data_IF_454072236567
#
_entry.id   IF_454072236567
#
_cell.length_a   1.000
_cell.length_b   1.000
_cell.length_c   1.000
_cell.angle_alpha   90.00
_cell.angle_beta   90.00
_cell.angle_gamma   90.00
#
_symmetry.space_group_name_H-M   'P 1'
#
loop_
_entity.id
_entity.type
_entity.pdbx_description
1 polymer ?
#
# COMPACT_ATOMS: atom_id res chain seq x y z
N UNK A 1 -25.30 -12.13 -78.68
CA UNK A 1 -25.70 -11.17 -78.05
C UNK A 1 -26.24 -11.43 -76.60
N UNK A 2 -25.25 -11.24 -76.02
CA UNK A 2 -25.07 -11.29 -74.18
C UNK A 2 -24.81 -10.66 -74.13
N UNK A 3 -24.56 -9.24 -72.78
CA UNK A 3 -23.93 -8.37 -72.48
C UNK A 3 -23.32 -9.26 -70.92
N UNK A 4 -22.28 -9.72 -70.17
CA UNK A 4 -21.71 -9.66 -68.91
C UNK A 4 -22.15 -8.41 -68.12
N UNK A 5 -22.69 -7.93 -67.42
CA UNK A 5 -22.52 -7.34 -66.25
C UNK A 5 -21.31 -7.11 -64.75
N UNK A 6 -20.49 -6.21 -65.04
CA UNK A 6 -19.65 -6.86 -64.05
C UNK A 6 -20.02 -5.67 -62.92
N UNK A 7 -19.81 -5.60 -61.45
CA UNK A 7 -20.69 -5.18 -60.23
C UNK A 7 -18.94 -4.58 -59.78
N UNK A 8 -18.90 -3.62 -59.82
CA UNK A 8 -17.52 -2.99 -59.60
C UNK A 8 -18.24 -2.71 -58.21
N UNK A 9 -17.75 -3.15 -56.75
CA UNK A 9 -17.60 -3.01 -55.48
C UNK A 9 -16.88 -1.69 -54.92
N UNK A 10 -17.64 -0.07 -54.61
CA UNK A 10 -16.54 0.58 -54.13
C UNK A 10 -16.29 0.84 -52.61
N UNK A 11 -15.33 0.59 -52.16
CA UNK A 11 -14.63 0.67 -50.77
C UNK A 11 -14.34 2.22 -50.33
N UNK A 12 -15.49 2.34 -49.80
CA UNK A 12 -15.61 4.17 -49.10
C UNK A 12 -14.48 3.86 -47.73
N UNK A 13 -13.05 4.38 -48.05
CA UNK A 13 -12.22 4.88 -47.04
C UNK A 13 -12.14 5.78 -46.35
N UNK A 14 -13.11 5.79 -45.39
CA UNK A 14 -13.01 7.02 -44.59
C UNK A 14 -11.91 7.43 -43.14
N UNK A 15 -10.65 8.00 -43.85
CA UNK A 15 -9.69 8.68 -43.22
C UNK A 15 -10.52 9.34 -42.13
N UNK A 16 -10.11 8.91 -41.02
CA UNK A 16 -10.44 10.40 -39.45
C UNK A 16 -9.39 11.18 -39.64
N UNK A 17 -8.83 11.86 -39.48
CA UNK A 17 -7.83 12.84 -39.19
C UNK A 17 -7.43 12.56 -37.48
N UNK A 18 -6.32 12.53 -37.48
CA UNK A 18 -5.56 11.67 -36.18
C UNK A 18 -5.74 13.37 -35.40
N UNK A 19 -6.10 13.43 -34.27
CA UNK A 19 -6.17 14.64 -33.71
C UNK A 19 -4.91 15.26 -33.44
N UNK A 20 -4.74 16.84 -33.68
CA UNK A 20 -3.45 17.31 -33.57
C UNK A 20 -3.25 18.10 -32.05
N UNK A 21 -2.32 17.24 -31.55
CA UNK A 21 -2.07 17.82 -30.35
C UNK A 21 -1.07 18.80 -30.48
N UNK A 22 -2.05 19.98 -29.20
CA UNK A 22 -0.94 20.72 -28.89
C UNK A 22 0.15 21.12 -28.25
N UNK A 23 1.58 21.54 -28.65
CA UNK A 23 2.49 21.24 -28.10
C UNK A 23 2.51 21.53 -26.60
N UNK A 24 3.65 20.75 -25.59
CA UNK A 24 3.35 21.34 -24.62
C UNK A 24 4.98 21.96 -24.32
N UNK A 25 4.92 22.97 -24.24
CA UNK A 25 6.30 23.86 -23.46
C UNK A 25 6.40 23.24 -21.93
N UNK A 26 7.49 22.46 -21.76
CA UNK A 26 8.13 21.97 -20.77
C UNK A 26 9.70 22.92 -20.31
N UNK A 27 9.51 23.78 -19.80
CA UNK A 27 10.35 24.32 -19.18
C UNK A 27 10.83 23.95 -17.33
N UNK A 28 12.10 23.47 -17.86
CA UNK A 28 12.37 22.63 -16.40
C UNK A 28 12.67 21.05 -16.23
N UNK A 29 13.63 20.28 -16.34
CA UNK A 29 14.72 19.55 -16.30
C UNK A 29 13.91 18.86 -14.82
N UNK A 30 13.63 17.36 -15.62
CA UNK A 30 13.87 16.21 -14.64
C UNK A 30 13.62 14.63 -15.39
N UNK A 31 14.78 14.30 -15.94
CA UNK A 31 14.91 12.56 -16.25
C UNK A 31 13.75 12.27 -17.33
N UNK A 32 13.56 12.60 -18.27
CA UNK A 32 12.76 12.43 -19.39
C UNK A 32 12.25 10.70 -19.57
N UNK A 33 12.90 9.57 -19.10
CA UNK A 33 12.47 8.42 -19.24
C UNK A 33 11.61 7.80 -18.32
N UNK A 34 11.97 8.30 -17.01
CA UNK A 34 11.20 7.95 -15.94
C UNK A 34 8.99 8.20 -16.37
N UNK A 35 9.04 9.84 -16.75
CA UNK A 35 7.96 10.52 -17.37
C UNK A 35 6.91 10.01 -18.45
N UNK A 36 7.78 9.29 -19.38
CA UNK A 36 7.11 8.52 -20.38
C UNK A 36 6.89 6.97 -19.91
N UNK A 37 7.45 6.46 -19.38
CA UNK A 37 6.89 5.21 -18.59
C UNK A 37 5.48 5.59 -17.58
N UNK A 38 6.23 5.75 -17.05
CA UNK A 38 4.70 6.63 -15.97
C UNK A 38 3.45 6.77 -17.10
N UNK A 39 3.49 7.48 -17.73
CA UNK A 39 3.03 8.17 -18.69
C UNK A 39 2.10 6.76 -19.50
N UNK A 40 3.39 5.66 -20.20
CA UNK A 40 2.96 4.74 -20.56
C UNK A 40 2.04 3.56 -19.94
N UNK A 41 2.28 3.78 -18.63
CA UNK A 41 2.01 2.80 -17.49
C UNK A 41 0.17 3.10 -17.02
N UNK A 42 0.08 4.60 -16.95
CA UNK A 42 -1.09 5.02 -17.11
C UNK A 42 -2.19 5.18 -18.29
N UNK A 43 -1.45 4.74 -19.00
CA UNK A 43 -2.26 4.56 -20.81
C UNK A 43 -2.96 2.84 -20.50
N UNK A 44 -1.90 2.51 -20.61
CA UNK A 44 -1.66 0.78 -20.47
C UNK A 44 -2.94 0.62 -19.23
N UNK A 45 -2.50 1.18 -18.12
CA UNK A 45 -3.60 0.73 -16.87
C UNK A 45 -5.43 1.54 -17.28
N UNK A 46 -5.24 2.82 -18.10
CA UNK A 46 -6.49 3.11 -18.43
C UNK A 46 -7.23 2.35 -19.85
N UNK A 47 -6.28 1.93 -20.84
CA UNK A 47 -7.01 0.66 -21.98
C UNK A 47 -7.79 -0.28 -21.12
N UNK A 48 -6.61 -0.93 -20.48
CA UNK A 48 -6.87 -2.34 -19.27
C UNK A 48 -7.94 -2.12 -18.35
N UNK A 49 -7.99 -0.52 -17.75
CA UNK A 49 -9.57 -0.42 -16.85
C UNK A 49 -10.90 -0.32 -17.72
N UNK A 50 -10.82 0.54 -18.88
CA UNK A 50 -11.51 0.55 -19.92
C UNK A 50 -12.25 -0.67 -20.83
N UNK A 51 -11.35 -1.48 -20.40
CA UNK A 51 -11.74 -2.81 -21.08
C UNK A 51 -12.51 -3.22 -20.09
N UNK A 52 -11.91 -3.59 -18.67
CA UNK A 52 -12.58 -4.11 -17.43
C UNK A 52 -13.73 -3.43 -16.75
N UNK A 53 -14.19 -2.64 -16.92
CA UNK A 53 -15.34 -1.53 -16.86
C UNK A 53 -16.06 -1.52 -17.81
N UNK A 54 -15.59 -1.88 -19.00
CA UNK A 54 -16.55 -2.16 -20.61
C UNK A 54 -17.58 -3.69 -20.20
N UNK A 55 -17.10 -4.35 -19.09
CA UNK A 55 -17.38 -6.00 -19.33
C UNK A 55 -19.23 -5.40 -18.60
N UNK A 56 -19.64 -6.72 -18.97
CA UNK A 56 -21.37 -6.59 -18.79
C UNK A 56 -21.74 -7.29 -17.46
N UNK A 57 -22.32 -5.56 -16.71
CA UNK A 57 -22.97 -6.47 -15.08
C UNK A 57 -22.31 -6.87 -14.70
N UNK A 58 -21.38 -6.38 -13.87
CA UNK A 58 -20.87 -6.53 -12.28
C UNK A 58 -19.48 -8.30 -12.54
N UNK A 59 -18.61 -7.52 -12.50
CA UNK A 59 -17.75 -8.44 -11.39
C UNK A 59 -18.09 -9.60 -10.49
N UNK A 60 -17.85 -11.23 -10.42
CA UNK A 60 -17.93 -11.94 -9.72
C UNK A 60 -17.11 -11.61 -8.27
N UNK A 61 -17.13 -11.21 -7.80
CA UNK A 61 -16.35 -10.64 -6.26
C UNK A 61 -15.33 -11.61 -5.82
N UNK A 62 -16.53 -13.17 -5.96
CA UNK A 62 -15.91 -14.60 -5.25
C UNK A 62 -14.46 -14.85 -5.74
N UNK A 63 -14.25 -14.22 -6.97
CA UNK A 63 -13.04 -14.80 -7.55
C UNK A 63 -11.97 -13.61 -7.25
N UNK A 64 -12.27 -12.86 -6.53
CA UNK A 64 -11.12 -11.77 -6.21
C UNK A 64 -10.10 -12.66 -4.84
N UNK A 65 -8.81 -12.52 -4.99
CA UNK A 65 -8.07 -12.80 -4.03
C UNK A 65 -6.98 -12.32 -3.85
N UNK A 66 -7.18 -11.74 -2.32
CA UNK A 66 -6.09 -10.91 -1.94
C UNK A 66 -4.93 -11.69 -1.76
N UNK A 67 -3.82 -11.12 -2.22
CA UNK A 67 -2.52 -11.27 -2.18
C UNK A 67 -1.96 -12.02 -0.69
N UNK A 68 -1.79 -13.21 -0.82
CA UNK A 68 -0.67 -14.09 0.60
C UNK A 68 0.83 -14.01 0.29
N UNK A 69 1.44 -13.45 1.00
CA UNK A 69 2.49 -12.98 1.37
C UNK A 69 3.24 -12.73 2.61
N UNK A 70 4.11 -14.04 2.87
CA UNK A 70 5.03 -13.91 4.11
C UNK A 70 4.45 -14.29 5.73
N UNK A 71 4.45 -15.13 6.02
CA UNK A 71 4.06 -15.51 6.98
C UNK A 71 3.59 -14.28 8.06
N UNK A 72 2.31 -14.27 8.43
CA UNK A 72 2.22 -12.53 9.33
C UNK A 72 1.13 -11.82 9.64
N UNK A 73 0.08 -12.23 8.05
CA UNK A 73 -1.48 -12.12 8.45
C UNK A 73 -2.36 -13.02 8.68
N UNK A 74 -2.82 -13.41 9.44
CA UNK A 74 -3.98 -13.85 9.60
C UNK A 74 -4.87 -14.13 8.56
N UNK A 75 -5.66 -15.02 7.99
CA UNK A 75 -6.74 -15.13 6.89
C UNK A 75 -7.99 -14.18 7.38
N UNK A 76 -8.75 -14.36 6.99
CA UNK A 76 -10.26 -13.75 6.80
C UNK A 76 -10.85 -14.17 7.80
N UNK A 77 -11.65 -14.34 8.62
CA UNK A 77 -12.12 -15.29 9.75
C UNK A 77 -13.31 -16.03 8.78
N UNK A 78 -13.47 -17.04 9.17
CA UNK A 78 -14.35 -17.98 8.31
C UNK A 78 -15.71 -17.23 8.13
N UNK A 79 -16.19 -17.72 7.12
CA UNK A 79 -17.68 -17.15 6.59
C UNK A 79 -18.07 -15.84 5.80
N UNK A 80 -16.43 -14.97 6.03
CA UNK A 80 -16.50 -13.59 5.67
C UNK A 80 -16.44 -13.78 3.93
N UNK A 81 -17.05 -12.98 3.31
CA UNK A 81 -16.61 -12.48 2.09
C UNK A 81 -16.26 -11.34 1.37
N UNK A 82 -15.90 -11.01 0.33
CA UNK A 82 -15.25 -9.76 -0.42
C UNK A 82 -16.27 -9.26 -0.45
N UNK A 83 -16.33 -7.76 0.46
CA UNK A 83 -17.60 -6.65 0.18
C UNK A 83 -17.06 -5.49 -0.76
N UNK A 84 -15.80 -5.76 -0.77
CA UNK A 84 -15.52 -4.22 -1.92
C UNK A 84 -13.61 -4.28 -1.76
N UNK A 85 -13.28 -4.05 -2.79
CA UNK A 85 -11.52 -3.70 -2.76
C UNK A 85 -11.10 -2.28 -3.26
N UNK A 86 -10.47 -1.45 -2.64
CA UNK A 86 -9.81 0.17 -3.25
C UNK A 86 -8.64 0.05 -3.31
N UNK A 87 -8.31 0.78 -4.21
CA UNK A 87 -6.82 1.86 -4.04
C UNK A 87 -7.11 2.65 -3.51
N UNK A 88 -6.17 2.56 -2.10
CA UNK A 88 -6.18 4.28 -1.66
C UNK A 88 -4.68 4.80 -2.18
N UNK A 89 -5.18 6.10 -2.53
CA UNK A 89 -3.97 7.14 -2.56
C UNK A 89 -4.03 8.42 -1.12
N UNK A 90 -3.02 8.59 -0.98
CA UNK A 90 -2.78 9.69 0.53
C UNK A 90 -1.63 9.61 1.14
N UNK A 91 -1.95 10.10 2.09
CA UNK A 91 -0.26 10.54 3.07
C UNK A 91 -0.43 9.76 4.52
N UNK A 92 0.54 9.46 4.86
CA UNK A 92 1.02 8.57 5.82
C UNK A 92 1.77 10.11 6.86
N UNK A 93 0.99 9.79 8.22
CA UNK A 93 1.32 11.76 8.59
C UNK A 93 2.04 11.23 9.87
N UNK A 94 3.15 11.88 10.09
CA UNK A 94 4.16 11.93 11.56
C UNK A 94 4.40 12.87 11.94
N UNK A 95 4.98 12.97 13.53
CA UNK A 95 5.59 13.48 14.08
C UNK A 95 6.93 13.58 14.90
N UNK A 96 7.42 14.65 15.03
CA UNK A 96 8.98 14.16 15.80
C UNK A 96 9.25 15.20 17.16
N UNK A 97 9.35 14.66 18.31
CA UNK A 97 9.63 15.37 19.55
C UNK A 97 10.74 16.84 19.10
N UNK A 98 10.28 18.24 19.38
CA UNK A 98 11.43 18.57 18.87
C UNK A 98 12.53 18.28 20.17
N UNK A 99 13.88 18.61 19.52
CA UNK A 99 15.49 18.55 19.78
C UNK A 99 15.11 16.75 20.25
N UNK A 100 14.89 15.70 19.42
CA UNK A 100 14.99 14.43 19.61
C UNK A 100 15.73 14.16 18.09
N UNK A 101 16.40 14.65 17.68
CA UNK A 101 17.13 14.48 16.09
C UNK A 101 17.32 12.88 15.92
N UNK A 102 17.63 12.32 16.80
CA UNK A 102 18.45 10.73 16.96
C UNK A 102 16.77 9.92 17.09
N UNK A 103 15.48 10.23 17.43
CA UNK A 103 14.13 9.47 17.56
C UNK A 103 13.44 9.19 16.65
N UNK A 104 12.86 7.33 16.48
CA UNK A 104 12.12 7.33 15.61
C UNK A 104 11.04 8.02 15.28
N UNK A 105 10.39 8.59 14.07
CA UNK A 105 9.10 9.73 14.34
C UNK A 105 7.72 8.48 14.89
N UNK A 106 7.08 9.37 15.08
CA UNK A 106 5.67 8.15 15.73
C UNK A 106 4.77 8.47 14.54
N UNK A 107 3.99 7.80 14.21
CA UNK A 107 3.16 7.46 13.69
C UNK A 107 1.65 8.49 14.22
N UNK A 108 1.17 9.91 13.30
CA UNK A 108 0.06 10.30 13.57
C UNK A 108 -1.35 10.09 12.67
N UNK A 109 -1.20 8.85 12.27
CA UNK A 109 -2.31 8.47 11.23
C UNK A 109 -2.29 8.57 10.03
N UNK A 110 -3.51 8.54 8.82
CA UNK A 110 -3.50 8.31 7.60
C UNK A 110 -4.43 9.17 7.20
N UNK A 111 -4.56 9.91 5.73
CA UNK A 111 -5.47 10.09 5.11
C UNK A 111 -5.16 9.56 3.70
N UNK A 112 -6.36 9.24 2.85
CA UNK A 112 -6.75 9.09 1.46
C UNK A 112 -8.08 8.73 1.12
N UNK A 113 -7.63 8.88 -0.10
CA UNK A 113 -8.95 8.90 -0.93
C UNK A 113 -8.74 7.44 -1.63
N UNK A 114 -9.70 6.70 -1.58
CA UNK A 114 -10.10 5.45 -1.76
C UNK A 114 -10.99 5.64 -3.36
N UNK A 115 -10.16 4.51 -4.30
CA UNK A 115 -10.52 4.46 -5.98
C UNK A 115 -11.46 3.11 -5.87
N UNK A 116 -12.55 2.41 -6.44
CA UNK A 116 -13.03 1.12 -6.39
C UNK A 116 -12.24 0.59 -7.49
N UNK A 117 -11.80 -0.70 -6.90
CA UNK A 117 -11.05 -1.80 -8.05
C UNK A 117 -11.77 -3.14 -7.92
N UNK A 118 -12.31 -2.84 -7.36
CA UNK A 118 -13.60 -4.25 -7.06
C UNK A 118 -13.24 -5.03 -8.35
N UNK A 119 -13.78 -5.16 -9.34
CA UNK A 119 -13.56 -5.49 -10.82
C UNK A 119 -11.98 -6.19 -10.82
N UNK A 120 -11.21 -4.97 -10.79
CA UNK A 120 -9.73 -5.06 -11.06
C UNK A 120 -9.42 -6.49 -10.16
N UNK A 121 -9.85 -6.33 -8.75
CA UNK A 121 -9.29 -7.51 -7.89
C UNK A 121 -10.31 -8.73 -8.33
N UNK A 122 -11.27 -9.25 -8.93
CA UNK A 122 -11.60 -10.27 -9.57
C UNK A 122 -11.07 -10.53 -10.74
N UNK A 123 -10.86 -9.61 -12.12
CA UNK A 123 -10.60 -10.01 -13.53
C UNK A 123 -9.14 -9.87 -13.14
N UNK A 124 -8.08 -9.49 -12.73
CA UNK A 124 -6.99 -9.24 -12.95
C UNK A 124 -6.16 -8.99 -11.86
N UNK A 125 -6.08 -9.99 -10.96
CA UNK A 125 -5.40 -9.85 -9.73
C UNK A 125 -4.06 -9.40 -10.11
N UNK A 126 -3.23 -9.27 -11.28
CA UNK A 126 -2.10 -8.77 -11.70
C UNK A 126 -2.03 -7.64 -11.94
N UNK A 127 -3.29 -6.98 -12.09
CA UNK A 127 -2.74 -5.49 -12.50
C UNK A 127 -3.15 -4.97 -11.16
N UNK A 128 -3.93 -5.41 -10.28
CA UNK A 128 -4.13 -4.91 -9.14
C UNK A 128 -2.62 -4.63 -8.41
N UNK A 129 -2.12 -5.95 -8.33
CA UNK A 129 -0.84 -5.53 -7.47
C UNK A 129 0.11 -4.10 -8.03
N UNK A 130 0.07 -3.96 -9.17
CA UNK A 130 0.76 -3.04 -9.94
C UNK A 130 0.70 -1.71 -9.63
N UNK A 131 -1.23 -1.37 -9.37
CA UNK A 131 -1.29 -0.43 -9.20
C UNK A 131 -1.09 0.67 -8.39
N UNK A 132 -0.63 -0.01 -7.00
CA UNK A 132 -0.08 1.43 -6.20
C UNK A 132 1.29 1.59 -6.47
N UNK A 133 2.00 0.91 -6.90
CA UNK A 133 3.68 1.49 -7.59
C UNK A 133 3.54 2.47 -8.56
N UNK A 134 2.35 2.53 -9.52
CA UNK A 134 2.12 3.99 -10.15
C UNK A 134 1.51 4.59 -9.39
N UNK A 135 0.58 4.62 -8.71
CA UNK A 135 -0.51 5.84 -8.04
C UNK A 135 0.42 6.44 -6.88
N UNK A 136 1.11 5.89 -6.19
CA UNK A 136 2.05 6.23 -5.37
C UNK A 136 2.87 7.49 -6.16
N UNK A 137 3.57 7.39 -7.50
CA UNK A 137 4.12 8.09 -8.02
C UNK A 137 3.02 9.59 -9.08
N UNK A 138 1.67 9.44 -8.47
CA UNK A 138 0.70 10.56 -9.04
C UNK A 138 1.03 11.72 -8.05
N UNK A 139 1.19 12.93 -8.25
CA UNK A 139 1.02 14.14 -7.95
C UNK A 139 -0.22 14.26 -7.62
N UNK A 140 -0.56 14.56 -6.25
CA UNK A 140 -2.00 15.20 -5.91
C UNK A 140 -2.55 16.08 -6.61
N UNK A 141 -3.42 16.02 -7.08
CA UNK A 141 -4.12 17.07 -7.67
C UNK A 141 -3.58 17.75 -9.51
N UNK A 142 -3.10 16.60 -9.67
CA UNK A 142 -2.52 16.63 -11.21
C UNK A 142 -3.20 16.27 -11.84
N UNK A 143 -3.48 16.84 -12.87
CA UNK A 143 -4.15 16.68 -14.36
C UNK A 143 -4.39 14.87 -14.06
N UNK A 144 -3.03 14.14 -14.30
CA UNK A 144 -3.18 12.90 -14.02
C UNK A 144 -3.41 11.59 -12.93
N UNK A 145 -3.01 12.47 -12.11
CA UNK A 145 -3.77 12.11 -10.80
C UNK A 145 -5.51 11.59 -11.10
N UNK A 146 -6.10 13.08 -11.45
CA UNK A 146 -7.59 13.04 -11.90
C UNK A 146 -7.92 12.52 -13.16
N UNK A 147 -6.99 12.37 -13.76
CA UNK A 147 -7.24 10.97 -14.87
C UNK A 147 -7.16 9.59 -14.45
N UNK A 148 -6.13 9.26 -13.80
CA UNK A 148 -6.30 7.84 -13.38
C UNK A 148 -7.61 7.77 -12.42
N UNK A 149 -8.04 8.63 -11.34
CA UNK A 149 -8.91 8.87 -10.72
C UNK A 149 -10.67 8.98 -11.76
N UNK A 150 -10.28 9.39 -13.02
CA UNK A 150 -11.10 8.75 -14.06
C UNK A 150 -11.52 7.63 -14.29
N UNK A 151 -9.98 6.87 -14.35
CA UNK A 151 -10.15 4.76 -14.53
C UNK A 151 -10.70 4.56 -13.27
N UNK A 152 -10.45 4.50 -12.52
CA UNK A 152 -10.90 3.69 -11.53
C UNK A 152 -12.29 5.28 -10.39
N UNK A 153 -13.46 4.81 -10.24
CA UNK A 153 -14.42 6.11 -9.94
C UNK A 153 -13.81 5.82 -8.18
N UNK A 154 -14.06 6.84 -7.69
CA UNK A 154 -13.84 7.30 -6.23
C UNK A 154 -14.99 6.37 -5.66
N UNK A 155 -14.23 5.67 -4.29
CA UNK A 155 -14.92 4.93 -3.85
C UNK A 155 -15.28 4.85 -2.19
N UNK A 156 -14.88 5.84 -1.67
CA UNK A 156 -14.46 6.57 -0.32
C UNK A 156 -13.83 7.35 0.33
N UNK A 157 -13.51 7.48 1.30
CA UNK A 157 -12.12 8.25 2.04
C UNK A 157 -11.61 7.08 3.17
N UNK A 158 -10.40 7.40 3.70
CA UNK A 158 -9.92 6.95 5.07
C UNK A 158 -9.17 7.68 5.47
N UNK A 159 -9.57 7.89 7.29
CA UNK A 159 -8.76 9.37 7.57
C UNK A 159 -9.11 8.34 9.53
N UNK A 160 -7.84 8.97 10.08
CA UNK A 160 -7.69 8.36 11.51
C UNK A 160 -8.86 9.32 12.62
N UNK A 161 -9.58 8.80 13.01
CA UNK A 161 -10.63 9.49 13.80
C UNK A 161 -10.07 10.06 15.85
N UNK A 162 -9.06 9.40 15.89
CA UNK A 162 -7.93 9.33 16.55
C UNK A 162 -6.40 8.94 16.60
N UNK A 163 -5.75 8.83 17.37
CA UNK A 163 -4.78 8.07 17.65
C UNK A 163 -4.85 6.46 17.23
N UNK A 164 -5.95 5.59 17.60
CA UNK A 164 -5.82 4.66 17.32
C UNK A 164 -7.18 3.83 16.08
N UNK A 165 -8.02 4.94 16.03
CA UNK A 165 -9.13 4.57 15.30
C UNK A 165 -8.79 5.26 13.52
N UNK A 166 -8.95 3.91 12.63
CA UNK A 166 -8.96 4.11 11.44
C UNK A 166 -10.18 3.71 11.29
N UNK A 167 -10.69 5.06 10.58
CA UNK A 167 -11.89 5.47 9.68
C UNK A 167 -12.22 5.13 8.19
N UNK A 168 -12.85 4.29 7.65
CA UNK A 168 -13.63 4.52 6.37
C UNK A 168 -14.69 4.52 5.87
N UNK A 169 -14.57 5.66 5.71
CA UNK A 169 -16.63 6.52 4.99
C UNK A 169 -16.68 5.68 3.16
N UNK A 170 -17.43 4.42 3.23
CA UNK A 170 -17.60 4.07 1.74
C UNK A 170 -19.01 4.16 0.66
N UNK A 171 -19.74 5.33 1.52
CA UNK A 171 -20.72 5.72 1.03
C UNK A 171 -20.52 7.14 0.29
N UNK A 172 -21.09 6.97 -1.12
CA UNK A 172 -20.89 7.85 -2.55
C UNK A 172 -22.09 8.39 -2.86
N UNK A 173 -22.26 9.34 -3.30
CA UNK A 173 -23.70 9.41 -4.14
C UNK A 173 -23.84 8.13 -4.71
N UNK A 174 -22.81 7.48 -5.13
CA UNK A 174 -22.50 6.72 -6.22
C UNK A 174 -22.70 5.23 -5.44
N UNK A 175 -22.58 5.39 -4.31
CA UNK A 175 -22.14 3.51 -4.03
C UNK A 175 -22.61 3.62 -2.49
N UNK A 176 -23.10 2.88 -1.90
CA UNK A 176 -24.05 2.25 -0.71
C UNK A 176 -22.93 1.28 -0.16
N UNK A 177 -22.21 1.26 0.69
CA UNK A 177 -21.12 0.25 0.66
C UNK A 177 -20.97 0.37 2.32
N UNK A 178 -20.84 1.51 2.77
CA UNK A 178 -21.35 1.68 4.73
C UNK A 178 -19.85 1.81 5.34
N UNK A 179 -19.53 2.25 6.45
CA UNK A 179 -18.51 3.02 7.05
C UNK A 179 -18.17 1.93 7.80
N UNK A 180 -16.62 2.26 8.51
CA UNK A 180 -15.72 0.80 8.93
C UNK A 180 -15.31 2.10 9.59
N UNK A 181 -15.23 1.48 11.34
CA UNK A 181 -14.24 1.86 12.42
C UNK A 181 -14.29 0.96 13.00
N UNK A 182 -12.37 0.82 12.56
CA UNK A 182 -11.53 -0.48 13.04
C UNK A 182 -10.27 0.06 14.01
N UNK A 183 -10.09 -1.29 14.85
CA UNK A 183 -8.29 -1.16 15.57
C UNK A 183 -7.33 -1.83 14.54
N UNK A 184 -5.99 -1.68 15.06
CA UNK A 184 -5.35 -2.63 14.19
C UNK A 184 -5.45 -3.83 15.20
N UNK A 185 -5.13 -4.47 14.55
CA UNK A 185 -5.29 -6.42 15.08
C UNK A 185 -4.03 -6.87 14.60
N UNK A 186 -3.55 -7.14 13.76
CA UNK A 186 -2.15 -7.51 13.29
C UNK A 186 -1.60 -7.22 12.15
N UNK A 187 -0.27 -6.63 11.97
CA UNK A 187 0.69 -6.46 10.95
C UNK A 187 1.82 -6.94 10.96
N UNK A 188 2.56 -7.23 9.23
CA UNK A 188 3.43 -7.06 8.76
C UNK A 188 4.33 -6.31 7.53
N UNK A 189 5.86 -6.47 7.80
CA UNK A 189 6.02 -5.60 6.94
C UNK A 189 6.05 -5.98 5.68
N UNK A 190 5.59 -5.10 4.84
CA UNK A 190 5.77 -5.37 3.47
C UNK A 190 6.96 -6.25 2.71
N UNK A 191 6.79 -6.84 1.64
CA UNK A 191 7.49 -7.55 0.85
C UNK A 191 8.78 -6.22 0.90
N UNK A 192 10.00 -7.55 0.79
CA UNK A 192 11.15 -6.43 -0.08
C UNK A 192 11.28 -5.86 -1.42
N UNK A 193 10.24 -6.66 -2.16
CA UNK A 193 9.62 -6.29 -3.24
C UNK A 193 8.83 -5.05 -3.62
N UNK A 194 8.00 -4.45 -2.80
CA UNK A 194 7.40 -3.71 -2.77
C UNK A 194 7.83 -2.37 -3.03
N UNK A 195 7.36 -1.82 -3.64
CA UNK A 195 7.54 -0.81 -4.52
C UNK A 195 7.59 0.45 -3.20
N UNK A 196 9.11 1.64 -3.76
CA UNK A 196 9.09 3.02 -3.23
C UNK A 196 8.34 3.83 -3.40
N UNK A 197 8.49 4.56 -2.40
CA UNK A 197 7.43 6.08 -2.77
C UNK A 197 8.62 6.94 -4.04
N UNK A 198 8.14 8.06 -3.47
CA UNK A 198 8.68 8.96 -4.49
C UNK A 198 10.26 9.39 -4.48
N UNK A 199 10.28 9.46 -3.44
CA UNK A 199 12.17 10.07 -2.42
C UNK A 199 12.70 8.79 -1.89
N UNK A 200 12.23 7.37 -2.56
CA UNK A 200 12.58 5.99 -1.96
C UNK A 200 12.27 5.50 -0.61
N UNK A 201 11.03 6.36 -0.39
CA UNK A 201 10.56 6.23 1.04
C UNK A 201 10.13 4.44 0.61
N UNK A 202 10.37 3.43 2.34
CA UNK A 202 9.94 2.37 2.13
C UNK A 202 8.69 2.34 1.55
N UNK A 203 7.89 1.16 1.50
CA UNK A 203 6.44 0.36 1.39
C UNK A 203 6.08 0.41 3.15
N UNK A 204 4.67 1.13 3.88
CA UNK A 204 4.28 0.55 4.84
C UNK A 204 3.92 -0.36 5.26
N UNK A 205 4.04 -1.00 6.59
CA UNK A 205 3.47 -2.19 6.71
C UNK A 205 1.99 -2.62 6.57
N UNK A 206 2.09 -4.07 5.98
CA UNK A 206 1.03 -4.32 5.59
C UNK A 206 0.14 -4.49 7.02
N UNK A 207 -1.42 -4.61 6.94
CA UNK A 207 -2.48 -4.40 8.40
C UNK A 207 -3.48 -5.33 8.10
N UNK A 208 -4.21 -5.78 9.49
CA UNK A 208 -5.51 -6.40 9.56
C UNK A 208 -5.79 -5.39 10.53
N UNK A 209 -7.18 -5.22 10.17
CA UNK A 209 -7.97 -4.59 11.10
C UNK A 209 -9.00 -4.94 11.29
N UNK A 210 -9.57 -4.85 12.61
CA UNK A 210 -11.38 -5.54 13.14
C UNK A 210 -11.98 -4.31 13.07
N UNK A 211 -13.25 -4.30 12.68
CA UNK A 211 -14.31 -3.10 13.07
C UNK A 211 -14.57 -3.13 14.46
N UNK A 212 -14.74 -2.15 15.02
CA UNK A 212 -14.97 -1.85 16.65
C UNK A 212 -16.71 -2.15 16.37
N UNK A 213 -17.20 -2.59 17.45
CA UNK A 213 -18.60 -2.83 18.10
C UNK A 213 -19.60 -1.40 17.72
N UNK A 214 -20.09 -1.07 17.42
CA UNK A 214 -20.83 -0.02 17.01
C UNK A 214 -20.38 1.17 16.53
N UNK A 215 -21.16 1.79 15.35
CA UNK A 215 -20.81 2.92 14.25
C UNK A 215 -19.93 2.30 13.50
N UNK A 216 -19.54 0.75 12.56
CA UNK A 216 -19.18 0.54 11.45
C UNK A 216 -21.31 -0.34 10.85
N UNK A 217 -21.36 -0.10 10.11
CA UNK A 217 -21.96 -0.24 9.06
C UNK A 217 -21.87 -1.19 7.72
N UNK A 218 -22.65 -1.49 6.37
CA UNK A 218 -22.56 -2.42 5.89
C UNK A 218 -21.81 -3.63 5.93
N UNK A 219 -21.97 -4.61 7.51
CA UNK A 219 -21.86 -5.46 7.70
C UNK A 219 -20.03 -5.80 7.71
N UNK A 220 -19.57 -4.67 7.24
CA UNK A 220 -18.01 -5.27 7.12
C UNK A 220 -17.74 -5.54 8.58
N UNK A 221 -16.79 -6.63 8.92
CA UNK A 221 -15.88 -6.87 9.73
C UNK A 221 -14.77 -6.82 9.45
N UNK A 222 -13.68 -6.96 8.56
CA UNK A 222 -12.11 -6.87 8.74
C UNK A 222 -12.28 -6.12 7.76
N UNK A 223 -11.03 -5.47 7.93
CA UNK A 223 -10.61 -4.32 6.53
C UNK A 223 -8.79 -4.78 6.49
N UNK A 224 -8.03 -5.32 5.33
CA UNK A 224 -6.61 -5.08 5.15
C UNK A 224 -6.08 -4.27 4.40
N UNK A 225 -5.16 -3.39 4.60
CA UNK A 225 -4.20 -3.12 3.89
C UNK A 225 -2.99 -3.93 3.45
N UNK A 226 -3.17 -3.76 2.16
CA UNK A 226 -2.17 -4.80 1.60
C UNK A 226 -1.28 -3.88 0.21
N UNK A 227 -0.08 -4.88 -0.46
CA UNK A 227 -0.03 -4.15 -1.24
C UNK A 227 0.66 -2.92 -1.59
N UNK A 228 1.30 -2.58 0.01
CA UNK A 228 1.59 -0.90 0.05
C UNK A 228 3.07 -0.35 -1.24
N UNK A 229 2.94 0.87 -1.25
CA UNK A 229 3.90 1.40 -2.00
C UNK A 229 4.27 2.69 -1.36
N UNK A 230 5.52 3.28 -0.77
CA UNK A 230 5.81 4.03 0.09
C UNK A 230 5.40 4.39 1.51
N UNK A 231 5.16 5.37 1.81
CA UNK A 231 4.64 6.25 3.01
C UNK A 231 5.36 5.91 4.47
N UNK A 232 6.68 4.87 4.47
CA UNK A 232 7.63 4.86 5.66
C UNK A 232 8.16 6.14 5.77
N UNK A 233 8.17 6.54 7.44
CA UNK A 233 8.79 7.56 7.45
C UNK A 233 10.76 7.01 7.53
N UNK A 234 11.66 8.27 7.75
CA UNK A 234 12.84 7.93 7.68
C UNK A 234 13.01 7.43 9.24
N UNK A 235 14.35 6.32 9.28
CA UNK A 235 14.61 5.63 10.67
C UNK A 235 14.52 6.71 11.87
N UNK A 236 14.81 8.11 12.07
CA UNK A 236 15.02 9.42 12.65
C UNK A 236 14.51 10.40 11.88
N UNK A 237 14.32 11.07 13.02
CA UNK A 237 13.66 12.67 12.98
C UNK A 237 14.11 13.85 12.55
N UNK A 238 16.09 12.81 12.14
CA UNK A 238 17.03 14.00 11.78
C UNK A 238 16.75 14.69 10.67
N UNK A 239 16.56 16.22 10.86
CA UNK A 239 16.14 17.10 9.38
C UNK A 239 14.71 17.16 9.46
N UNK A 240 13.79 16.60 10.21
CA UNK A 240 12.73 16.37 9.77
C UNK A 240 11.90 17.82 10.82
N UNK A 241 10.59 17.94 10.08
CA UNK A 241 9.65 18.94 10.85
C UNK A 241 8.98 18.36 11.89
N UNK A 242 8.34 19.45 12.98
CA UNK A 242 7.45 18.56 13.83
C UNK A 242 6.89 17.39 13.57
N UNK A 243 5.84 17.77 12.06
CA UNK A 243 4.94 17.21 12.23
C UNK A 243 5.03 16.84 10.31
N UNK A 244 4.88 16.04 9.86
CA UNK A 244 5.50 15.90 8.38
C UNK A 244 4.39 14.92 7.71
N UNK A 245 3.65 14.59 6.61
CA UNK A 245 3.37 14.08 5.53
C UNK A 245 4.23 13.08 4.65
N UNK A 246 4.18 11.47 4.88
CA UNK A 246 4.84 10.80 3.15
C UNK A 246 3.86 10.11 2.71
N UNK A 247 3.63 10.45 1.56
CA UNK A 247 3.14 9.93 0.29
C UNK A 247 3.29 7.97 0.40
N UNK A 248 1.77 7.63 0.26
CA UNK A 248 1.48 6.33 0.04
C UNK A 248 0.33 6.06 -0.58
N UNK A 249 0.48 4.63 -1.58
CA UNK A 249 -0.61 4.15 -1.95
C UNK A 249 -0.56 2.66 -1.20
N UNK A 250 -1.72 2.00 -1.48
CA UNK A 250 -2.00 0.92 -0.83
C UNK A 250 -3.25 -0.36 -1.44
N UNK A 251 -3.65 -1.27 -1.45
CA UNK A 251 -4.42 -1.87 -1.74
C UNK A 251 -5.77 -2.32 -0.29
N UNK A 252 -7.04 -2.31 -0.62
CA UNK A 252 -7.67 -2.10 0.90
C UNK A 252 -8.52 -3.50 0.57
N UNK A 253 -8.99 -4.21 1.68
CA UNK A 253 -9.57 -5.11 1.36
C UNK A 253 -10.91 -5.18 2.65
N UNK A 254 -12.00 -5.05 1.87
CA UNK A 254 -12.83 -4.80 2.66
C UNK A 254 -13.76 -6.31 2.76
N UNK A 255 -14.04 -6.92 3.79
CA UNK A 255 -14.55 -7.92 4.40
C UNK A 255 -15.73 -7.87 5.12
N UNK A 256 -17.02 -8.67 4.49
CA UNK A 256 -18.28 -8.77 5.36
C UNK A 256 -18.68 -10.00 5.78
N UNK A 257 -19.68 -9.97 6.59
CA UNK A 257 -20.60 -11.41 7.28
C UNK A 257 -20.50 -11.29 8.71
N UNK A 258 -20.76 -12.18 8.84
CA UNK A 258 -21.40 -12.83 10.66
C UNK A 258 -19.68 -13.66 10.34
N UNK A 259 -19.07 -13.09 11.30
CA UNK A 259 -17.79 -13.91 11.87
C UNK A 259 -18.34 -15.12 12.81
N UNK A 260 -17.89 -16.18 12.22
CA UNK A 260 -18.16 -17.49 13.40
C UNK A 260 -17.84 -17.39 14.36
N UNK A 261 -18.62 -17.52 15.24
CA UNK A 261 -17.81 -17.47 16.93
C UNK A 261 -16.66 -18.66 17.05
N UNK A 262 -15.39 -18.24 16.91
CA UNK A 262 -14.76 -19.19 17.65
C UNK A 262 -14.46 -19.53 18.83
N UNK A 263 -15.49 -20.81 19.34
CA UNK A 263 -15.98 -21.51 20.78
C UNK A 263 -14.73 -21.26 21.60
N UNK A 264 -14.60 -20.23 22.20
CA UNK A 264 -13.54 -20.51 23.46
C UNK A 264 -13.93 -21.49 24.59
N UNK A 265 -13.17 -22.43 24.52
CA UNK A 265 -13.60 -23.31 25.83
C UNK A 265 -13.52 -22.24 27.20
N UNK A 266 -14.98 -22.41 27.45
CA UNK A 266 -15.53 -21.86 28.89
C UNK A 266 -14.86 -23.19 30.09
N UNK A 267 -13.72 -22.43 30.42
CA UNK A 267 -12.84 -22.72 31.71
C UNK A 267 -13.31 -21.76 32.62
N UNK A 268 -14.41 -20.98 32.92
CA UNK A 268 -15.28 -21.16 34.39
C UNK A 268 -14.09 -19.99 35.04
N UNK A 269 -13.62 -19.26 34.72
CA UNK A 269 -12.98 -18.14 35.69
C UNK A 269 -13.37 -16.75 35.77
N UNK A 270 -13.69 -16.28 36.11
CA UNK A 270 -14.64 -14.65 36.30
C UNK A 270 -13.42 -14.19 35.56
N UNK A 271 -14.22 -12.95 34.74
CA UNK A 271 -13.27 -11.93 34.52
C UNK A 271 -12.42 -11.00 35.57
N UNK A 272 -10.96 -10.56 35.72
CA UNK A 272 -10.40 -10.20 36.22
C UNK A 272 -10.84 -8.14 35.56
N UNK A 273 -11.29 -7.95 36.45
CA UNK A 273 -11.30 -6.28 36.18
C UNK A 273 -10.43 -5.53 34.80
N UNK A 274 -10.81 -4.91 34.01
CA UNK A 274 -10.54 -3.91 32.87
C UNK A 274 -9.61 -2.83 33.66
N UNK A 275 -8.67 -2.66 34.28
CA UNK A 275 -7.87 -1.42 34.85
C UNK A 275 -6.33 -1.94 34.35
N UNK A 276 -5.95 -2.32 33.57
CA UNK A 276 -4.59 -3.04 33.21
C UNK A 276 -4.01 -2.68 31.92
N UNK A 277 -4.72 -2.28 30.93
CA UNK A 277 -4.47 -1.60 29.68
C UNK A 277 -3.49 -0.46 29.35
N UNK A 278 -3.50 0.41 30.09
CA UNK A 278 -2.61 1.83 29.81
C UNK A 278 -1.18 1.16 29.97
N UNK A 279 -0.92 0.80 28.76
CA UNK A 279 0.40 1.07 27.79
C UNK A 279 1.01 0.13 26.33
N UNK A 280 0.59 0.56 25.68
CA UNK A 280 0.30 -0.14 24.34
C UNK A 280 1.43 0.65 23.26
N UNK A 281 1.59 1.37 23.63
CA UNK A 281 2.46 2.44 22.62
C UNK A 281 3.81 2.42 22.70
N UNK A 282 3.90 1.49 22.96
CA UNK A 282 5.87 0.74 23.02
C UNK A 282 6.18 -0.36 22.25
N UNK A 283 5.57 -0.57 21.34
CA UNK A 283 6.22 -1.72 20.37
C UNK A 283 6.10 -1.58 18.79
N UNK A 284 6.72 -0.92 18.16
CA UNK A 284 7.28 -0.42 17.21
C UNK A 284 8.78 -0.70 17.59
N UNK A 285 9.18 -1.00 18.29
CA UNK A 285 10.84 -1.05 18.15
C UNK A 285 11.67 -2.19 19.08
N UNK A 286 11.20 -3.33 18.43
CA UNK A 286 11.90 -4.74 18.44
C UNK A 286 12.24 -5.59 17.36
N UNK A 287 13.07 -4.80 16.24
CA UNK A 287 14.06 -5.75 15.50
C UNK A 287 15.40 -6.10 16.55
N UNK A 288 15.34 -7.00 17.30
CA UNK A 288 16.49 -7.41 17.18
C UNK A 288 17.49 -8.16 16.17
N UNK A 289 18.47 -7.21 16.44
CA UNK A 289 19.70 -7.68 15.54
C UNK A 289 20.57 -8.22 16.12
N UNK A 290 20.70 -9.46 16.04
CA UNK A 290 21.78 -10.59 16.43
C UNK A 290 23.16 -9.78 15.67
N UNK A 291 23.76 -9.11 16.67
CA UNK A 291 25.14 -9.37 16.17
C UNK A 291 25.87 -10.10 17.51
N UNK A 292 26.35 -10.81 16.94
CA UNK A 292 27.08 -11.95 17.91
C UNK A 292 28.82 -11.74 17.35
N UNK A 293 29.39 -10.78 18.20
CA UNK A 293 30.44 -10.76 18.36
C UNK A 293 31.24 -10.05 19.37
N UNK A 294 31.40 -11.23 20.25
CA UNK A 294 31.75 -10.96 22.04
C UNK A 294 33.55 -11.12 21.40
N UNK A 295 34.37 -10.21 22.01
CA UNK A 295 35.54 -10.19 21.94
C UNK A 295 35.82 -10.95 23.40
N UNK A 296 37.17 -12.19 22.97
CA UNK A 296 37.41 -12.79 24.17
C UNK A 296 38.98 -12.44 24.11
N UNK A 297 39.03 -11.78 25.11
CA UNK A 297 40.61 -11.38 25.80
C UNK A 297 41.01 -12.19 27.16
N UNK A 298 41.63 -13.47 27.02
CA UNK A 298 41.84 -14.63 28.16
C UNK A 298 42.55 -15.82 27.73
N UNK A 299 44.44 -14.92 27.79
CA UNK A 299 45.44 -15.75 28.26
C UNK A 299 45.63 -16.91 28.23
N UNK A 300 47.18 -17.31 27.81
CA UNK A 300 48.10 -18.21 28.47
C UNK A 300 48.50 -19.80 27.89
N UNK A 301 49.57 -19.73 27.84
CA UNK A 301 50.85 -20.62 27.03
C UNK A 301 50.33 -22.09 25.77
N UNK A 302 51.26 -22.16 25.28
CA UNK A 302 52.27 -22.50 25.30
C UNK A 302 53.05 -22.62 23.77
N UNK A 303 54.89 -22.43 23.50
CA UNK A 303 55.89 -23.13 22.81
C UNK A 303 55.85 -22.96 21.49
N UNK A 304 57.55 -23.03 20.81
CA UNK A 304 57.45 -23.10 19.54
C UNK A 304 58.14 -21.85 18.73
N UNK A 305 59.21 -21.52 19.06
CA UNK A 305 60.57 -22.00 18.12
C UNK A 305 60.29 -21.40 16.75
N UNK A 306 61.73 -20.90 16.73
CA UNK A 306 62.59 -20.40 15.44
C UNK A 306 62.45 -18.97 14.46
N UNK A 307 62.80 -18.81 13.90
CA UNK A 307 64.46 -17.95 14.08
C UNK A 307 64.56 -16.97 12.97
N UNK A 308 65.64 -15.81 13.31
CA UNK A 308 66.31 -15.18 12.55
C UNK A 308 65.73 -13.87 10.94
N UNK A 309 65.74 -12.94 11.33
CA UNK A 309 67.05 -11.93 11.21
C UNK A 309 67.08 -10.38 11.16
N UNK A 310 67.84 -9.70 11.62
CA UNK A 310 68.69 -8.35 11.27
C UNK A 310 67.42 -7.58 10.57
N UNK A 311 68.16 -5.82 10.84
CA UNK A 311 68.15 -4.46 10.40
C UNK A 311 66.42 -4.13 10.08
N UNK A 312 66.97 -2.49 10.25
CA UNK A 312 68.04 -1.92 9.94
C UNK A 312 67.18 -0.38 10.34
N UNK A 313 67.53 0.58 11.22
CA UNK A 313 67.28 2.40 11.46
C UNK A 313 66.65 3.01 10.36
N UNK A 314 65.99 3.96 10.81
CA UNK A 314 66.48 5.43 11.19
C UNK A 314 65.44 6.53 11.94
N UNK A 315 65.43 6.95 12.40
CA UNK A 315 64.53 8.21 12.78
C UNK A 315 64.56 9.42 11.37
N UNK A 316 63.86 10.05 10.78
CA UNK A 316 63.98 11.49 10.81
C UNK A 316 62.37 11.97 10.23
#
# INVERSE_FOLDING_TARGET
MHPSTILASTLAVVARAAPTFPGLGLTHQANGVGSLSAYFDIIAAKVEATELLSAPSGCDLSKAQMPSGVDGLPAPAEGLTVRHVAVGRGTQNYTCDAGKADAVPKAGGAVATLFNASCVAALSPELLERVPSTAVRLEEGSGAARDGARVLARSGVHYFTDSSTAFFNLDTPSLDIGEARCTKDSSVNAPPTAATGQLGEKAVTWLRLRTKEGGTTGGIKEVYRVTTAGGSPPATCEGMPATFEVPYAAVYWFWQGEVGDQQGGDDGSEPKNASEWENASEWENESEWDDESEPNNGSEWEDGSDDEDEGEWRFD
#
